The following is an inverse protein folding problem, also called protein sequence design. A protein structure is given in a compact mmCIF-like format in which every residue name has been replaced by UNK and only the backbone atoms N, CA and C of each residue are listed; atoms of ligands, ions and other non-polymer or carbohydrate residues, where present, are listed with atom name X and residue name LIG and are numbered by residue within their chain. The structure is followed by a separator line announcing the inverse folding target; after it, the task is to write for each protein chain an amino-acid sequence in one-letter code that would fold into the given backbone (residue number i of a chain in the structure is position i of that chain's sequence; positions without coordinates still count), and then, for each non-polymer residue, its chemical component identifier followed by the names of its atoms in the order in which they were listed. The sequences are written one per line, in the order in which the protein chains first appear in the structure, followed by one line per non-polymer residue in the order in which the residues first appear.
data_IF_140912437320
#
_entry.id   IF_140912437320
#
_cell.length_a   1.000
_cell.length_b   1.000
_cell.length_c   1.000
_cell.angle_alpha   90.00
_cell.angle_beta   90.00
_cell.angle_gamma   90.00
#
_symmetry.space_group_name_H-M   'P 1'
#
loop_
_entity.id
_entity.type
_entity.pdbx_description
1 polymer ?
#
# COMPACT_ATOMS: atom_id res chain seq x y z
N UNK A 1 33.55 38.21 -30.65
CA UNK A 1 32.62 38.89 -29.25
C UNK A 1 31.13 38.59 -29.10
N UNK A 2 30.05 38.23 -30.19
CA UNK A 2 28.87 37.79 -29.97
C UNK A 2 29.21 35.94 -30.42
N UNK A 3 29.41 35.49 -30.58
CA UNK A 3 30.43 34.06 -30.94
C UNK A 3 30.86 33.44 -29.87
N UNK A 4 31.20 33.73 -28.92
CA UNK A 4 31.92 33.36 -27.67
C UNK A 4 30.72 33.65 -26.44
N UNK A 5 29.95 34.65 -26.72
CA UNK A 5 28.91 34.82 -25.62
C UNK A 5 27.72 33.61 -25.86
N UNK A 6 27.61 32.98 -27.48
CA UNK A 6 26.75 32.10 -27.56
C UNK A 6 27.31 31.19 -27.28
N UNK A 7 28.70 30.33 -27.43
CA UNK A 7 28.92 29.25 -26.30
C UNK A 7 28.95 29.32 -25.22
N UNK A 8 29.22 30.06 -24.29
CA UNK A 8 29.22 30.46 -22.97
C UNK A 8 27.85 30.08 -22.36
N UNK A 9 26.49 30.55 -22.96
CA UNK A 9 25.21 30.03 -22.78
C UNK A 9 25.01 28.77 -22.62
N UNK A 10 25.80 28.17 -23.77
CA UNK A 10 25.73 26.46 -24.40
C UNK A 10 26.06 25.54 -23.31
N UNK A 11 27.18 26.42 -22.60
CA UNK A 11 27.53 25.93 -21.18
C UNK A 11 27.04 26.07 -19.79
N UNK A 12 25.74 26.36 -19.91
CA UNK A 12 25.28 26.43 -18.51
C UNK A 12 24.78 25.04 -18.79
N UNK A 13 25.33 24.08 -17.89
CA UNK A 13 24.33 23.18 -17.39
C UNK A 13 23.27 23.55 -17.22
N UNK A 14 21.91 23.33 -17.82
CA UNK A 14 20.64 23.18 -16.72
C UNK A 14 20.42 22.57 -15.69
N UNK A 15 20.68 22.85 -14.54
CA UNK A 15 20.43 22.49 -13.62
C UNK A 15 19.06 22.36 -13.12
N UNK A 16 18.62 20.84 -13.28
CA UNK A 16 17.70 20.33 -13.35
C UNK A 16 17.41 20.28 -11.48
N UNK A 17 17.22 21.18 -11.04
CA UNK A 17 16.60 21.24 -9.51
C UNK A 17 15.53 20.50 -9.37
N UNK A 18 15.42 18.52 -9.38
CA UNK A 18 14.38 17.78 -8.95
C UNK A 18 13.79 18.64 -7.45
N UNK A 19 12.94 19.61 -7.69
CA UNK A 19 12.15 19.97 -6.59
C UNK A 19 11.19 18.26 -6.23
N UNK A 20 11.77 17.70 -5.30
CA UNK A 20 11.30 16.38 -4.58
C UNK A 20 10.02 17.66 -3.46
N UNK A 21 9.41 18.16 -4.15
CA UNK A 21 7.66 18.27 -3.33
C UNK A 21 7.38 17.63 -2.82
N UNK A 22 7.74 16.57 -2.70
CA UNK A 22 6.56 15.31 -2.03
C UNK A 22 7.96 15.08 -0.65
N UNK A 23 6.89 14.16 0.15
CA UNK A 23 7.74 13.52 1.41
C UNK A 23 8.47 12.75 1.34
N UNK A 24 9.80 12.22 1.45
CA UNK A 24 10.86 11.41 1.13
C UNK A 24 10.60 10.26 2.16
N UNK A 25 10.03 9.34 1.05
CA UNK A 25 9.87 7.77 1.23
C UNK A 25 10.86 7.38 1.86
N UNK A 26 10.22 6.59 3.38
CA UNK A 26 11.04 5.54 4.20
C UNK A 26 11.35 4.46 3.59
N UNK A 27 12.66 3.72 3.36
CA UNK A 27 12.84 2.28 2.69
C UNK A 27 12.29 1.38 3.55
N UNK A 28 11.29 0.46 2.97
CA UNK A 28 10.70 -0.12 4.19
C UNK A 28 11.57 -1.56 4.55
N UNK A 29 12.25 -1.55 3.52
CA UNK A 29 13.42 -3.02 3.76
C UNK A 29 12.93 -4.35 4.10
N UNK A 30 11.78 -4.31 3.27
CA UNK A 30 11.13 -5.42 3.63
C UNK A 30 11.81 -7.04 2.41
N UNK A 31 11.82 -8.13 2.74
CA UNK A 31 12.61 -9.35 2.25
C UNK A 31 11.37 -10.14 1.93
N UNK A 32 11.23 -10.10 0.80
CA UNK A 32 9.91 -11.15 0.07
C UNK A 32 10.14 -12.69 0.17
N UNK A 33 11.29 -13.14 0.60
CA UNK A 33 11.84 -14.15 0.95
C UNK A 33 11.73 -14.75 2.38
N UNK A 34 11.50 -14.00 3.44
CA UNK A 34 11.55 -13.94 4.45
C UNK A 34 9.66 -14.84 5.15
N UNK A 35 9.74 -15.86 5.31
CA UNK A 35 8.52 -16.44 5.48
C UNK A 35 7.73 -15.97 6.90
N UNK A 36 8.41 -16.17 7.83
CA UNK A 36 7.74 -15.83 8.90
C UNK A 36 7.21 -14.38 8.77
N UNK A 37 8.08 -13.47 8.66
CA UNK A 37 7.47 -11.77 7.93
C UNK A 37 6.60 -11.60 7.12
N UNK A 38 6.72 -12.59 5.99
CA UNK A 38 5.46 -12.88 5.67
C UNK A 38 3.75 -13.31 6.20
N UNK A 39 4.44 -14.54 6.69
CA UNK A 39 3.22 -14.97 7.69
C UNK A 39 2.73 -14.03 8.46
N UNK A 40 3.20 -13.17 9.66
CA UNK A 40 3.41 -12.12 10.12
C UNK A 40 2.58 -10.85 9.65
N UNK A 41 2.59 -10.54 8.24
CA UNK A 41 1.79 -9.79 7.41
C UNK A 41 0.73 -10.06 7.67
N UNK A 42 0.46 -11.50 6.56
CA UNK A 42 -0.76 -11.71 6.22
C UNK A 42 -1.59 -11.92 7.37
N UNK A 43 -1.44 -12.70 8.99
CA UNK A 43 -1.73 -12.07 9.96
C UNK A 43 -2.00 -10.99 10.23
N UNK A 44 -1.90 -9.63 10.13
CA UNK A 44 -1.91 -8.16 10.07
C UNK A 44 -3.12 -7.72 9.43
N UNK A 45 -2.93 -8.21 8.24
CA UNK A 45 -3.58 -7.91 6.39
C UNK A 45 -4.93 -8.76 7.16
N UNK A 46 -5.47 -9.73 7.50
CA UNK A 46 -6.45 -10.31 7.60
C UNK A 46 -6.96 -9.55 8.75
N UNK A 47 -6.29 -9.51 9.86
CA UNK A 47 -7.37 -9.45 11.28
C UNK A 47 -7.51 -7.37 11.34
N UNK A 48 -6.88 -6.83 10.50
CA UNK A 48 -6.80 -5.47 10.37
C UNK A 48 -7.40 -4.48 8.85
N UNK A 49 -6.91 -4.84 8.23
CA UNK A 49 -7.10 -3.97 6.58
C UNK A 49 -8.22 -4.47 5.71
N UNK A 50 -8.42 -5.90 6.17
CA UNK A 50 -9.50 -6.68 5.76
C UNK A 50 -11.27 -6.62 6.14
N UNK A 51 -10.99 -5.66 7.40
CA UNK A 51 -12.06 -4.92 7.59
C UNK A 51 -12.83 -3.76 6.39
N UNK A 52 -11.56 -3.38 6.10
CA UNK A 52 -12.22 -2.03 4.89
C UNK A 52 -11.93 -2.04 3.96
N UNK A 53 -10.18 -3.13 3.43
CA UNK A 53 -9.51 -3.45 1.91
C UNK A 53 -9.30 -4.75 1.72
N UNK A 54 -10.54 -5.05 0.26
CA UNK A 54 -10.32 -6.68 0.06
C UNK A 54 -8.83 -6.66 -0.77
N UNK A 55 -8.72 -7.89 -1.34
CA UNK A 55 -7.43 -8.15 -2.05
C UNK A 55 -8.24 -8.83 -3.31
N UNK A 56 -8.98 -8.59 -3.87
CA UNK A 56 -9.88 -9.74 -4.69
C UNK A 56 -9.28 -9.83 -5.99
N UNK A 57 -8.19 -9.82 -5.96
CA UNK A 57 -7.00 -10.36 -7.22
C UNK A 57 -6.31 -11.53 -6.86
N UNK A 58 -6.46 -11.69 -4.92
CA UNK A 58 -5.67 -13.17 -4.58
C UNK A 58 -6.32 -13.69 -3.93
N UNK A 59 -5.98 -14.99 -4.22
CA UNK A 59 -6.69 -16.55 -3.63
C UNK A 59 -6.36 -16.74 -2.48
N UNK A 60 -6.93 -16.98 -1.24
CA UNK A 60 -6.59 -17.12 -0.06
C UNK A 60 -5.18 -18.92 -0.39
N UNK A 61 -6.02 -19.83 -1.22
CA UNK A 61 -5.06 -20.88 -1.62
C UNK A 61 -3.74 -20.47 -1.91
N UNK A 62 -3.37 -19.48 -2.55
CA UNK A 62 -2.33 -19.15 -3.32
C UNK A 62 -1.34 -18.73 -2.01
N UNK A 63 -2.12 -18.01 -1.43
CA UNK A 63 -1.29 -16.87 0.13
C UNK A 63 -0.54 -18.17 1.14
N UNK A 64 -1.68 -19.38 1.39
CA UNK A 64 -1.09 -20.16 2.03
C UNK A 64 0.11 -21.23 1.41
N UNK A 65 -0.15 -21.29 0.07
CA UNK A 65 1.05 -22.30 -0.90
C UNK A 65 2.71 -21.27 -0.53
N UNK A 66 2.25 -19.80 -1.21
CA UNK A 66 3.33 -19.05 -1.02
C UNK A 66 4.24 -18.62 0.46
N UNK A 67 3.48 -19.18 1.68
CA UNK A 67 3.83 -18.76 2.57
C UNK A 67 4.00 -20.40 3.65
N UNK A 68 3.68 -21.41 3.01
CA UNK A 68 3.96 -22.69 3.36
C UNK A 68 2.87 -23.19 4.31
N UNK A 69 1.86 -22.54 4.43
CA UNK A 69 0.62 -23.02 5.36
C UNK A 69 -0.41 -24.24 4.77
N UNK A 70 -0.45 -25.09 5.78
CA UNK A 70 -1.82 -25.71 5.35
C UNK A 70 -2.82 -25.49 5.19
N UNK A 71 -3.97 -25.96 4.49
CA UNK A 71 -5.39 -25.73 3.83
C UNK A 71 -6.20 -25.41 5.34
N UNK A 72 -5.49 -26.46 6.38
CA UNK A 72 -5.82 -25.98 7.49
C UNK A 72 -5.63 -25.04 8.57
N UNK A 73 -3.93 -24.69 8.69
CA UNK A 73 -4.12 -23.50 9.08
C UNK A 73 -4.24 -22.31 8.44
N UNK A 74 -4.46 -22.66 7.46
CA UNK A 74 -5.04 -21.20 6.64
C UNK A 74 -6.37 -20.90 6.61
N UNK A 75 -7.54 -21.84 6.76
CA UNK A 75 -9.18 -22.04 7.45
C UNK A 75 -9.02 -21.34 8.84
N UNK A 76 -8.43 -21.99 9.50
CA UNK A 76 -8.09 -21.74 11.01
C UNK A 76 -8.10 -20.37 11.37
N UNK A 77 -6.51 -19.73 10.93
CA UNK A 77 -5.83 -18.44 11.36
C UNK A 77 -6.16 -17.31 10.60
N UNK A 78 -6.46 -17.35 9.10
CA UNK A 78 -6.91 -16.46 8.11
C UNK A 78 -8.13 -16.37 7.65
N UNK A 79 -8.91 -17.63 7.19
CA UNK A 79 -10.23 -17.37 6.72
C UNK A 79 -11.37 -17.06 7.47
N UNK A 80 -11.57 -16.14 7.88
CA UNK A 80 -12.78 -15.70 8.69
C UNK A 80 -13.98 -15.04 7.88
N UNK A 81 -13.70 -14.86 6.71
CA UNK A 81 -14.69 -14.17 5.73
C UNK A 81 -15.38 -15.03 4.90
N UNK A 82 -14.43 -16.87 4.52
CA UNK A 82 -14.10 -17.28 3.50
C UNK A 82 -14.49 -18.68 3.74
N UNK A 83 -15.52 -19.34 2.90
CA UNK A 83 -15.77 -21.34 2.98
C UNK A 83 -14.59 -21.81 2.28
N UNK A 84 -14.25 -21.47 1.13
CA UNK A 84 -12.92 -22.17 0.18
C UNK A 84 -11.92 -21.33 -0.08
N UNK A 85 -10.57 -22.42 0.36
CA UNK A 85 -9.57 -21.71 -0.26
C UNK A 85 -9.30 -21.15 -1.28
N UNK A 86 -10.17 -21.65 -2.29
CA UNK A 86 -10.00 -20.80 -4.05
C UNK A 86 -10.28 -19.55 -3.43
N UNK A 87 -11.58 -19.32 -2.74
CA UNK A 87 -12.06 -17.87 -3.08
C UNK A 87 -11.02 -16.55 -2.62
N UNK A 88 -11.11 -15.41 -3.21
CA UNK A 88 -10.82 -14.18 -3.09
C UNK A 88 -10.85 -13.96 -1.61
N UNK A 89 -9.73 -13.05 -1.18
CA UNK A 89 -9.88 -11.75 -0.29
C UNK A 89 -10.77 -10.94 -0.32
N UNK A 90 -12.08 -11.19 -0.67
CA UNK A 90 -13.23 -10.21 -1.02
C UNK A 90 -13.63 -9.95 0.60
N UNK A 91 -14.34 -8.34 0.76
CA UNK A 91 -14.74 -8.06 2.28
C UNK A 91 -16.44 -7.82 1.41
N UNK A 92 -17.35 -7.82 2.64
CA UNK A 92 -18.71 -7.55 3.13
C UNK A 92 -19.06 -6.27 2.28
N UNK A 93 -17.68 -5.26 2.78
CA UNK A 93 -18.60 -3.87 2.52
C UNK A 93 -18.50 -3.35 0.70
N UNK A 94 -20.21 -2.55 1.18
CA UNK A 94 -20.49 -2.09 -0.05
C UNK A 94 -20.06 -0.85 -0.59
N UNK A 95 -19.52 -0.35 -1.73
CA UNK A 95 -18.99 0.65 -2.33
C UNK A 95 -19.77 1.81 -2.13
N UNK A 96 -21.12 1.47 -1.96
CA UNK A 96 -22.06 3.31 -1.55
C UNK A 96 -22.09 3.45 -0.25
N UNK A 97 -22.24 2.52 0.90
CA UNK A 97 -22.30 2.65 1.82
C UNK A 97 -20.84 3.03 2.61
N UNK A 98 -19.56 2.39 1.91
CA UNK A 98 -17.99 2.83 2.19
C UNK A 98 -17.97 4.42 2.13
N UNK A 99 -18.81 4.79 0.84
CA UNK A 99 -18.50 6.47 0.42
C UNK A 99 -19.22 6.86 1.30
N UNK A 100 -20.27 6.67 1.59
CA UNK A 100 -21.08 7.59 2.52
C UNK A 100 -20.24 7.40 3.88
N UNK A 101 -19.82 6.51 4.69
CA UNK A 101 -19.25 6.21 5.86
C UNK A 101 -17.77 6.90 6.10
N UNK A 102 -17.20 6.71 4.81
CA UNK A 102 -15.57 6.99 5.26
C UNK A 102 -15.66 8.16 4.41
N UNK A 103 -16.34 8.87 3.08
CA UNK A 103 -16.47 10.16 2.17
C UNK A 103 -15.12 9.59 0.96
N UNK A 104 -15.12 8.24 0.76
CA UNK A 104 -14.43 7.34 -0.28
C UNK A 104 -14.92 5.87 0.04
N UNK A 105 -14.55 5.39 -0.93
CA UNK A 105 -14.48 3.97 -1.47
C UNK A 105 -13.07 3.53 -0.95
N UNK A 106 -12.74 2.52 0.14
CA UNK A 106 -11.47 1.80 0.90
C UNK A 106 -10.66 1.54 -0.75
N UNK A 107 -9.82 1.70 -1.30
CA UNK A 107 -9.18 1.14 -2.57
C UNK A 107 -9.05 -0.65 -2.45
N UNK A 108 -8.87 -1.19 -3.51
CA UNK A 108 -8.76 -2.72 -3.18
C UNK A 108 -6.98 -2.73 -3.21
N UNK A 109 -6.43 -3.38 -2.21
CA UNK A 109 -5.25 -3.44 -2.14
C UNK A 109 -4.44 -4.82 -2.96
N UNK A 110 -5.03 -5.57 -3.37
CA UNK A 110 -4.24 -6.58 -4.32
C UNK A 110 -3.15 -6.38 -4.98
N UNK A 111 -2.76 -5.17 -5.89
CA UNK A 111 -1.86 -4.47 -6.59
C UNK A 111 -1.14 -3.68 -5.74
N UNK A 112 -1.54 -3.43 -4.80
CA UNK A 112 -1.14 -1.65 -4.41
C UNK A 112 0.50 -1.01 -3.96
N UNK A 113 0.95 -2.72 -3.84
CA UNK A 113 2.40 -2.21 -3.53
C UNK A 113 3.20 -2.65 -4.82
N UNK A 114 2.87 -2.92 -6.23
CA UNK A 114 3.11 -2.24 -7.27
C UNK A 114 2.69 -0.82 -8.29
N UNK A 115 1.85 -0.31 -7.53
CA UNK A 115 1.17 0.88 -8.00
C UNK A 115 1.82 1.84 -7.29
N UNK A 116 2.59 2.06 -6.36
CA UNK A 116 2.58 2.76 -5.57
C UNK A 116 4.21 2.64 -5.08
N UNK A 117 4.39 0.93 -4.39
CA UNK A 117 5.64 0.83 -4.31
C UNK A 117 5.54 0.40 -2.44
N UNK A 118 6.89 -0.51 -2.19
CA UNK A 118 6.46 -1.00 -0.76
C UNK A 118 7.13 0.69 0.21
N UNK A 119 8.05 1.09 0.00
CA UNK A 119 8.58 2.60 0.66
C UNK A 119 7.58 3.02 0.76
N UNK A 120 6.54 3.46 -0.16
CA UNK A 120 4.91 4.23 -0.49
C UNK A 120 3.94 3.63 0.92
N UNK A 121 3.67 2.50 0.98
CA UNK A 121 2.98 1.98 1.71
C UNK A 121 3.38 2.00 3.56
N UNK A 122 4.98 1.92 3.58
CA UNK A 122 5.37 1.90 5.05
C UNK A 122 5.47 3.50 5.62
N UNK A 123 5.92 4.57 4.30
CA UNK A 123 5.67 5.38 5.22
C UNK A 123 4.23 5.76 4.72
N UNK A 124 3.22 5.72 4.36
CA UNK A 124 1.66 6.02 4.36
C UNK A 124 1.90 5.48 5.80
N UNK A 125 2.06 4.40 6.06
CA UNK A 125 1.76 3.99 7.25
C UNK A 125 1.99 4.52 8.88
N UNK A 126 3.37 5.39 8.49
CA UNK A 126 3.89 6.17 9.23
C UNK A 126 3.85 7.63 9.73
N UNK A 127 3.04 8.07 8.49
CA UNK A 127 3.00 9.13 8.50
C UNK A 127 1.76 9.88 8.51
N UNK A 128 0.62 9.70 9.80
CA UNK A 128 -0.41 9.82 9.92
C UNK A 128 0.07 10.97 11.57
N UNK A 129 -0.83 12.28 11.29
CA UNK A 129 -0.74 12.74 12.14
C UNK A 129 -1.74 13.52 12.49
N UNK A 130 -1.93 14.55 13.87
CA UNK A 130 -3.41 15.24 14.19
C UNK A 130 -3.47 16.56 13.41
N UNK A 131 -4.28 16.28 13.07
CA UNK A 131 -5.15 17.47 11.69
C UNK A 131 -6.22 17.61 12.34
N UNK A 132 -7.42 18.96 13.50
CA UNK A 132 -8.59 19.28 13.22
C UNK A 132 -9.23 19.37 12.77
N UNK A 133 -8.62 19.92 11.58
CA UNK A 133 -9.23 20.66 10.14
C UNK A 133 -9.95 19.73 9.42
N UNK A 134 -9.57 18.30 9.67
CA UNK A 134 -10.18 17.13 8.24
C UNK A 134 -10.89 16.73 9.29
N UNK A 135 -12.17 15.88 8.45
CA UNK A 135 -13.42 15.19 9.41
C UNK A 135 -13.26 14.27 10.76
N UNK A 136 -12.01 13.81 10.57
CA UNK A 136 -11.50 12.63 11.48
C UNK A 136 -10.70 13.31 12.33
N UNK A 137 -9.85 14.39 11.76
CA UNK A 137 -8.75 14.82 13.50
C UNK A 137 -7.54 14.24 13.10
N UNK A 138 -7.19 13.93 11.85
CA UNK A 138 -6.35 13.13 11.10
C UNK A 138 -6.27 13.52 9.92
N UNK A 139 -4.69 13.42 9.31
CA UNK A 139 -4.42 13.71 7.97
C UNK A 139 -3.01 13.23 7.70
N UNK A 140 -2.54 12.75 6.43
CA UNK A 140 -1.33 11.89 5.87
C UNK A 140 -0.41 13.01 5.20
N UNK A 141 0.90 12.55 5.61
CA UNK A 141 1.99 13.67 4.35
C UNK A 141 1.76 13.28 3.31
N UNK A 142 1.57 12.07 3.08
CA UNK A 142 2.04 11.06 1.91
C UNK A 142 0.69 11.20 0.64
N UNK A 143 -0.25 11.20 1.29
CA UNK A 143 -1.80 11.29 0.78
C UNK A 143 -2.33 12.85 0.49
#
# INVERSE_FOLDING_TARGET
MRRLILALILLIPGIALASSGGVELQQAGNDITERASLQAGAKLFVNYCMGCHSANYVRFQRVGQDLGLSDEVLKENLMFSSEKVGETMSIAMDKYDAERWFGVTPPDLSVIARARGTDWLYTYMLSFYKDPSRPWGVNNLVF
#
